data_IF_146317428243
#
_entry.id   IF_146317428243
#
_cell.length_a   1.000
_cell.length_b   1.000
_cell.length_c   1.000
_cell.angle_alpha   90.00
_cell.angle_beta   90.00
_cell.angle_gamma   90.00
#
_symmetry.space_group_name_H-M   'P 1'
#
loop_
_entity.id
_entity.type
_entity.pdbx_description
1 polymer ?
#
# COMPACT_ATOMS: atom_id res chain seq x y z
N UNK A 1 -21.03 0.14 48.30
CA UNK A 1 -20.38 -0.96 48.48
C UNK A 1 -19.61 -1.76 47.34
N UNK A 2 -18.37 -1.65 47.26
CA UNK A 2 -17.55 -3.02 46.18
C UNK A 2 -17.67 -2.92 45.05
N UNK A 3 -16.59 -2.06 44.44
CA UNK A 3 -15.59 -2.71 43.95
C UNK A 3 -15.81 -3.44 42.22
N UNK A 4 -14.70 -3.38 41.38
CA UNK A 4 -13.23 -2.65 41.42
C UNK A 4 -12.52 -1.93 40.10
N UNK A 5 -12.16 -1.00 39.82
CA UNK A 5 -11.59 -0.44 38.61
C UNK A 5 -9.86 -1.15 38.77
N UNK A 6 -9.23 -2.12 37.92
CA UNK A 6 -8.07 -2.42 38.10
C UNK A 6 -7.24 -1.65 36.45
N UNK A 7 -6.10 -0.60 37.51
CA UNK A 7 -5.14 -0.57 36.40
C UNK A 7 -4.39 -1.74 35.64
N UNK A 8 -4.30 -1.05 34.40
CA UNK A 8 -3.19 -1.66 33.66
C UNK A 8 -1.98 -0.30 33.34
N UNK A 9 -0.89 -0.58 33.85
CA UNK A 9 0.34 -0.20 34.17
C UNK A 9 1.14 -0.32 32.52
N UNK A 10 1.52 0.47 32.14
CA UNK A 10 2.28 0.13 30.68
C UNK A 10 3.49 1.15 31.13
N UNK A 11 4.52 0.41 31.27
CA UNK A 11 6.15 0.83 30.86
C UNK A 11 6.75 -0.16 30.06
N UNK A 12 7.20 0.43 29.19
CA UNK A 12 8.52 -0.70 28.83
C UNK A 12 9.22 0.71 27.58
N UNK A 13 10.17 1.18 27.95
CA UNK A 13 11.39 1.61 27.68
C UNK A 13 11.44 0.91 25.75
N UNK A 14 11.68 1.80 24.64
CA UNK A 14 12.42 1.04 23.52
C UNK A 14 13.31 2.62 23.23
N UNK A 15 14.45 2.08 23.49
CA UNK A 15 15.15 3.41 23.14
C UNK A 15 15.59 3.85 21.56
N UNK A 16 15.45 4.83 20.63
CA UNK A 16 15.97 4.94 19.73
C UNK A 16 17.25 5.19 19.46
N UNK A 17 17.60 3.46 18.65
CA UNK A 17 19.17 3.51 18.21
C UNK A 17 19.53 4.48 17.29
N UNK A 18 20.48 5.37 17.26
CA UNK A 18 20.76 6.29 16.26
C UNK A 18 21.61 5.90 15.21
N UNK A 19 20.90 5.34 14.38
CA UNK A 19 21.73 4.64 12.71
C UNK A 19 22.06 5.55 11.71
N UNK A 20 23.40 5.82 11.55
CA UNK A 20 23.67 6.91 10.91
C UNK A 20 23.54 6.26 9.15
N UNK A 21 22.77 7.33 8.69
CA UNK A 21 22.48 6.96 7.70
C UNK A 21 23.89 6.84 6.33
N UNK A 22 24.25 6.27 6.10
CA UNK A 22 24.94 6.43 4.93
C UNK A 22 24.43 6.59 3.34
N UNK A 23 24.07 7.63 2.91
CA UNK A 23 24.47 7.70 1.76
C UNK A 23 25.40 7.15 0.63
N UNK A 24 24.49 6.43 -0.37
CA UNK A 24 25.38 5.42 -1.22
C UNK A 24 24.80 5.63 -2.71
N UNK A 25 25.84 6.82 -3.08
CA UNK A 25 25.89 7.64 -4.08
C UNK A 25 26.27 5.90 -5.15
N UNK A 26 25.46 5.60 -6.17
CA UNK A 26 25.64 4.91 -6.94
C UNK A 26 25.00 3.94 -7.68
N UNK A 27 24.25 3.23 -7.21
CA UNK A 27 23.02 2.27 -7.75
C UNK A 27 21.71 3.15 -8.00
N UNK A 28 21.65 3.11 -9.20
CA UNK A 28 20.22 3.23 -9.73
C UNK A 28 19.41 1.81 -9.87
N UNK A 29 18.19 1.97 -8.36
CA UNK A 29 17.33 0.71 -9.38
C UNK A 29 16.84 1.06 -10.63
N UNK A 30 16.79 -0.53 -11.51
CA UNK A 30 15.96 -0.84 -12.31
C UNK A 30 14.58 -0.48 -12.26
N UNK A 31 14.13 0.57 -13.53
CA UNK A 31 13.12 0.76 -13.75
C UNK A 31 11.72 -0.46 -13.84
N UNK A 32 11.45 -0.86 -13.46
CA UNK A 32 10.13 -1.80 -13.76
C UNK A 32 8.68 -0.85 -13.33
N UNK A 33 9.05 -0.40 -15.43
CA UNK A 33 7.84 -0.44 -15.80
C UNK A 33 8.14 -0.57 -17.25
N UNK A 34 7.46 -2.17 -17.72
CA UNK A 34 7.38 -2.31 -18.98
C UNK A 34 5.69 -1.29 -19.01
N UNK A 35 5.49 -0.62 -20.37
CA UNK A 35 4.63 -0.38 -20.91
C UNK A 35 3.76 -1.29 -22.15
N UNK A 36 2.51 -1.73 -21.44
CA UNK A 36 1.63 -2.62 -22.20
C UNK A 36 1.08 -1.47 -23.63
N UNK A 37 1.65 -1.78 -24.19
CA UNK A 37 1.22 -0.86 -25.37
C UNK A 37 0.35 -1.60 -26.36
N UNK A 38 -0.70 -1.02 -25.99
CA UNK A 38 -2.16 -2.05 -26.99
C UNK A 38 -3.86 -1.24 -26.93
N UNK A 39 -3.78 -0.11 -26.89
CA UNK A 39 -4.75 0.65 -27.60
C UNK A 39 -5.12 1.74 -28.84
N UNK A 40 -5.33 1.07 -29.66
CA UNK A 40 -5.47 2.22 -30.97
C UNK A 40 -7.03 2.77 -30.55
N UNK A 41 -6.65 4.09 -30.91
CA UNK A 41 -7.99 4.90 -31.32
C UNK A 41 -8.87 4.44 -32.23
N UNK A 42 -10.29 4.58 -31.75
CA UNK A 42 -11.03 4.76 -32.60
C UNK A 42 -12.82 5.25 -32.01
N UNK A 43 -13.23 6.71 -32.63
CA UNK A 43 -14.24 6.82 -32.38
C UNK A 43 -15.57 6.56 -32.99
N UNK A 44 -16.59 7.09 -32.17
CA UNK A 44 -17.97 7.35 -32.63
C UNK A 44 -18.93 6.07 -32.90
N UNK A 45 -20.11 6.13 -32.36
CA UNK A 45 -21.63 6.04 -32.54
C UNK A 45 -22.32 5.27 -32.86
N UNK A 46 -23.20 4.86 -31.99
CA UNK A 46 -24.77 4.70 -32.48
C UNK A 46 -25.29 3.90 -32.87
N UNK A 47 -26.23 3.51 -32.67
CA UNK A 47 -27.67 2.25 -33.12
C UNK A 47 -27.88 0.66 -33.90
N UNK A 48 -28.70 0.41 -32.90
CA UNK A 48 -29.49 -0.33 -33.75
C UNK A 48 -29.43 -1.82 -33.84
N UNK A 49 -30.25 -3.02 -33.69
CA UNK A 49 -30.89 -3.75 -34.29
C UNK A 49 -30.74 -5.18 -34.31
N UNK A 50 -31.08 -6.11 -33.79
CA UNK A 50 -31.46 -7.80 -34.74
C UNK A 50 -30.88 -8.47 -35.06
N UNK A 51 -30.82 -10.10 -34.62
CA UNK A 51 -31.73 -11.14 -35.34
C UNK A 51 -30.41 -12.30 -35.37
N UNK A 52 -30.37 -13.27 -35.12
CA UNK A 52 -30.53 -15.25 -35.32
C UNK A 52 -29.54 -15.81 -34.41
N UNK A 53 -29.36 -16.66 -33.90
CA UNK A 53 -28.75 -17.99 -33.85
C UNK A 53 -28.71 -19.08 -35.39
N UNK A 54 -27.97 -20.21 -35.27
CA UNK A 54 -26.39 -20.54 -35.03
C UNK A 54 -26.13 -22.05 -36.22
N UNK A 55 -25.35 -22.79 -35.88
CA UNK A 55 -24.45 -23.46 -35.19
C UNK A 55 -22.95 -23.88 -35.78
N UNK A 56 -22.29 -24.24 -35.53
CA UNK A 56 -20.72 -25.53 -35.82
C UNK A 56 -19.75 -25.90 -34.96
N UNK A 57 -20.16 -27.09 -35.06
CA UNK A 57 -19.35 -27.70 -33.62
C UNK A 57 -18.19 -27.97 -34.77
N UNK A 58 -16.46 -28.24 -33.60
CA UNK A 58 -15.72 -29.07 -34.43
C UNK A 58 -14.56 -28.53 -33.56
N UNK A 59 -14.08 -29.46 -32.19
CA UNK A 59 -13.29 -30.78 -32.07
C UNK A 59 -12.07 -31.15 -33.16
N UNK A 60 -11.11 -30.99 -32.80
CA UNK A 60 -9.75 -31.83 -33.81
C UNK A 60 -8.58 -31.51 -32.83
N UNK A 61 -8.14 -32.75 -32.17
CA UNK A 61 -6.98 -33.80 -31.56
C UNK A 61 -5.99 -33.79 -32.31
N UNK A 62 -4.73 -33.83 -31.76
CA UNK A 62 -3.36 -34.83 -32.30
C UNK A 62 -2.42 -34.51 -33.15
N UNK A 63 -1.53 -34.32 -32.22
CA UNK A 63 -0.60 -35.53 -32.15
C UNK A 63 1.24 -34.73 -33.22
N UNK A 64 2.02 -34.66 -32.74
CA UNK A 64 3.72 -35.09 -32.50
C UNK A 64 4.36 -34.89 -33.95
N UNK A 65 5.46 -34.30 -33.45
CA UNK A 65 6.69 -34.53 -33.65
C UNK A 65 7.80 -33.56 -32.93
N UNK A 66 8.37 -33.86 -32.00
CA UNK A 66 9.70 -34.53 -31.26
C UNK A 66 11.20 -34.59 -32.61
N UNK A 67 11.76 -34.28 -31.53
CA UNK A 67 13.46 -34.63 -31.95
C UNK A 67 13.73 -33.81 -30.39
N UNK A 68 14.11 -34.36 -29.54
CA UNK A 68 15.14 -35.69 -29.17
C UNK A 68 16.33 -35.82 -29.58
N UNK A 69 17.37 -35.05 -28.35
CA UNK A 69 18.18 -36.10 -27.96
C UNK A 69 18.17 -36.50 -26.64
N UNK A 70 18.71 -37.69 -25.86
CA UNK A 70 18.63 -38.57 -24.82
C UNK A 70 19.94 -38.44 -24.42
N UNK A 71 19.93 -39.12 -23.29
CA UNK A 71 21.07 -39.45 -21.97
C UNK A 71 21.17 -40.61 -21.96
N UNK A 72 22.55 -40.29 -20.22
CA UNK A 72 22.72 -41.97 -20.40
C UNK A 72 22.87 -41.76 -18.34
N UNK A 73 22.12 -42.08 -17.79
CA UNK A 73 22.10 -42.71 -16.76
C UNK A 73 22.98 -43.35 -16.04
N UNK A 74 23.51 -43.77 -14.51
CA UNK A 74 21.97 -44.91 -13.59
C UNK A 74 22.76 -44.70 -12.17
N UNK A 75 21.72 -45.09 -11.45
CA UNK A 75 22.07 -45.05 -9.99
C UNK A 75 22.28 -46.95 -9.57
N UNK A 76 22.38 -47.19 -8.67
CA UNK A 76 21.11 -46.85 -7.32
C UNK A 76 21.84 -47.00 -6.31
N UNK A 77 20.99 -46.64 -4.92
CA UNK A 77 20.96 -46.98 -3.72
C UNK A 77 21.65 -47.63 -2.94
N UNK A 78 22.11 -46.91 -1.71
CA UNK A 78 21.55 -47.83 -0.29
C UNK A 78 22.76 -47.28 1.09
N UNK A 79 21.40 -46.79 2.48
CA UNK A 79 21.65 -46.84 3.49
C UNK A 79 22.81 -46.07 4.04
N UNK A 80 22.31 -45.42 5.35
CA UNK A 80 23.00 -45.46 6.30
C UNK A 80 24.26 -44.56 6.91
N UNK A 81 23.97 -43.45 8.14
CA UNK A 81 25.38 -43.35 9.17
C UNK A 81 25.47 -41.87 8.81
N UNK A 82 24.75 -41.45 9.94
CA UNK A 82 25.65 -40.03 10.73
C UNK A 82 26.86 -40.01 10.53
N UNK A 83 27.48 -38.94 9.80
CA UNK A 83 28.82 -38.67 10.57
C UNK A 83 29.70 -37.47 9.69
N UNK A 84 29.92 -36.12 10.28
CA UNK A 84 30.75 -35.55 9.75
C UNK A 84 31.82 -35.47 8.99
N UNK A 85 31.75 -34.50 8.24
CA UNK A 85 33.08 -33.59 7.18
C UNK A 85 32.79 -32.17 7.32
N UNK A 86 33.12 -31.33 8.73
CA UNK A 86 33.26 -30.20 8.25
C UNK A 86 35.17 -30.06 8.33
N UNK A 87 35.19 -29.71 7.15
CA UNK A 87 37.30 -29.89 6.71
C UNK A 87 37.35 -29.28 5.56
N UNK A 88 37.32 -27.77 5.95
CA UNK A 88 38.57 -27.13 4.92
C UNK A 88 38.18 -25.52 5.80
N UNK A 89 39.62 -25.28 5.90
CA UNK A 89 40.53 -24.13 6.21
C UNK A 89 39.70 -22.96 7.74
N UNK A 90 39.92 -23.84 8.91
CA UNK A 90 40.22 -23.06 10.16
C UNK A 90 41.56 -22.24 9.88
N UNK A 91 40.94 -21.00 9.41
CA UNK A 91 42.06 -20.09 10.41
C UNK A 91 42.74 -20.16 12.13
N UNK A 92 43.30 -21.21 12.24
CA UNK A 92 43.87 -21.18 13.26
C UNK A 92 44.40 -19.83 13.88
N UNK A 93 43.91 -19.98 15.37
CA UNK A 93 44.27 -19.34 16.23
C UNK A 93 45.68 -19.39 16.43
N UNK A 94 46.90 -19.12 16.27
CA UNK A 94 48.06 -19.66 16.79
C UNK A 94 48.37 -18.74 18.43
N UNK A 95 47.84 -18.77 18.72
CA UNK A 95 48.48 -18.72 20.25
C UNK A 95 49.22 -19.99 20.41
N UNK A 96 50.56 -19.64 19.67
CA UNK A 96 51.50 -20.48 20.12
C UNK A 96 52.27 -20.48 20.89
N UNK A 97 53.16 -20.31 22.37
CA UNK A 97 54.47 -19.91 22.71
C UNK A 97 55.34 -20.57 22.42
N UNK A 98 55.93 -20.43 21.20
CA UNK A 98 57.11 -20.75 20.62
C UNK A 98 57.94 -19.38 21.21
N UNK A 99 58.92 -19.75 21.32
CA UNK A 99 60.04 -18.55 21.99
C UNK A 99 59.93 -17.34 20.38
N UNK A 100 59.47 -16.39 20.88
CA UNK A 100 59.19 -15.38 19.73
C UNK A 100 60.59 -14.76 19.69
N UNK A 101 61.65 -14.99 18.84
CA UNK A 101 63.12 -14.57 18.83
C UNK A 101 63.31 -13.12 19.16
N UNK A 102 63.96 -12.77 19.99
CA UNK A 102 63.96 -11.37 20.12
C UNK A 102 63.80 -10.66 18.81
N UNK A 103 64.73 -11.50 17.76
CA UNK A 103 64.89 -10.24 16.57
C UNK A 103 63.54 -10.30 16.07
N UNK A 104 62.61 -11.06 16.15
CA UNK A 104 61.37 -10.68 15.31
C UNK A 104 60.40 -9.94 16.67
N UNK A 105 60.44 -9.87 17.83
CA UNK A 105 60.01 -9.15 18.63
C UNK A 105 60.54 -7.35 18.57
N UNK A 106 61.66 -7.45 18.05
CA UNK A 106 62.41 -5.69 17.31
C UNK A 106 61.79 -5.57 16.51
N UNK A 107 61.39 -6.45 15.39
CA UNK A 107 60.71 -6.06 14.19
C UNK A 107 59.36 -5.60 14.45
N UNK A 108 58.55 -6.53 15.11
CA UNK A 108 57.35 -5.98 15.56
C UNK A 108 57.44 -4.37 16.28
N UNK A 109 58.57 -3.97 17.19
CA UNK A 109 58.03 -2.51 17.49
C UNK A 109 58.34 -3.08 18.64
N UNK A 110 57.91 -4.05 19.77
CA UNK A 110 57.35 -4.16 20.44
C UNK A 110 58.99 -4.40 22.28
N UNK A 111 59.91 -4.45 21.42
CA UNK A 111 61.39 -4.18 22.19
C UNK A 111 62.22 -3.14 21.90
N UNK A 112 62.70 -2.44 22.47
CA UNK A 112 63.24 -1.06 22.35
C UNK A 112 65.07 -1.20 21.38
N UNK A 113 65.28 -0.78 20.56
CA UNK A 113 66.45 -1.16 19.48
C UNK A 113 67.73 -1.24 20.87
N UNK A 114 67.78 -0.79 21.44
CA UNK A 114 69.03 -0.95 22.17
C UNK A 114 68.95 -2.18 23.05
N UNK A 115 68.22 -2.93 23.15
CA UNK A 115 68.28 -4.14 24.07
C UNK A 115 68.58 -5.23 23.44
N UNK A 116 67.94 -4.83 21.88
CA UNK A 116 68.34 -6.10 20.82
C UNK A 116 69.50 -5.87 20.35
N UNK A 117 70.24 -4.59 20.13
CA UNK A 117 71.51 -4.10 20.13
C UNK A 117 72.99 -4.55 21.16
N UNK A 118 72.67 -4.70 21.94
CA UNK A 118 73.27 -4.90 23.52
C UNK A 118 73.29 -6.78 23.52
N UNK A 119 72.41 -7.19 23.26
CA UNK A 119 72.10 -8.59 23.03
C UNK A 119 72.90 -8.91 21.61
N UNK A 120 72.95 -8.35 20.54
CA UNK A 120 73.04 -9.23 19.16
C UNK A 120 74.78 -8.85 19.30
N UNK A 121 74.99 -7.90 19.94
CA UNK A 121 76.91 -7.56 19.78
C UNK A 121 77.11 -8.11 20.32
N UNK A 122 76.59 -8.99 21.90
CA UNK A 122 77.25 -9.34 22.70
C UNK A 122 77.38 -11.22 22.52
N UNK A 123 76.62 -11.06 21.66
CA UNK A 123 76.83 -13.01 20.89
C UNK A 123 77.27 -12.95 19.97
N UNK A 124 77.46 -12.08 18.65
CA UNK A 124 78.09 -12.16 17.53
C UNK A 124 79.02 -10.33 17.14
N UNK A 125 80.12 -10.41 17.67
CA UNK A 125 81.08 -9.59 17.80
C UNK A 125 81.61 -9.18 16.34
N UNK A 126 81.35 -10.34 15.45
CA UNK A 126 81.59 -10.18 13.81
C UNK A 126 81.05 -9.16 13.17
N UNK A 127 79.54 -8.99 13.42
CA UNK A 127 78.55 -8.16 12.78
C UNK A 127 78.69 -6.95 13.25
N UNK A 128 79.48 -6.13 14.15
CA UNK A 128 79.77 -4.99 13.67
C UNK A 128 80.42 -4.45 12.27
N UNK A 129 81.17 -5.85 11.90
CA UNK A 129 81.45 -5.21 10.10
C UNK A 129 80.17 -5.33 8.98
N UNK A 130 79.52 -5.73 9.21
CA UNK A 130 77.97 -5.52 8.56
C UNK A 130 77.36 -4.19 9.12
N UNK A 131 77.51 -3.42 8.31
CA UNK A 131 76.65 -2.06 8.40
C UNK A 131 75.37 -2.07 7.78
N UNK A 132 74.39 -2.77 8.17
CA UNK A 132 73.04 -2.68 8.05
C UNK A 132 72.60 -1.44 8.46
N UNK A 133 72.61 -0.61 7.71
CA UNK A 133 72.23 0.76 7.99
C UNK A 133 71.12 0.72 8.74
N UNK A 134 70.57 1.33 9.52
CA UNK A 134 70.12 1.50 10.62
C UNK A 134 68.57 1.86 10.00
N UNK A 135 68.73 2.37 8.49
CA UNK A 135 67.83 3.41 8.00
C UNK A 135 67.05 1.69 7.16
N UNK A 136 67.82 0.64 6.70
CA UNK A 136 67.37 -0.61 6.26
C UNK A 136 66.32 -1.41 7.28
N UNK A 137 66.68 -1.30 8.67
CA UNK A 137 65.79 -1.56 9.48
C UNK A 137 63.77 -1.06 9.40
N UNK A 138 64.65 0.32 9.25
CA UNK A 138 63.44 1.03 9.48
C UNK A 138 62.31 0.67 8.36
N UNK A 139 63.33 0.92 7.68
CA UNK A 139 62.36 0.65 6.31
C UNK A 139 61.59 -0.83 6.39
N UNK A 140 62.54 -2.22 6.75
CA UNK A 140 61.76 -2.98 6.80
C UNK A 140 60.45 -3.17 8.18
N UNK A 141 60.53 -2.41 9.36
CA UNK A 141 59.49 -2.49 10.04
C UNK A 141 58.03 -1.10 9.88
N UNK A 142 58.69 -0.37 8.57
CA UNK A 142 57.75 0.52 8.16
C UNK A 142 56.59 -0.51 6.68
N UNK A 143 57.64 -1.55 6.15
CA UNK A 143 56.65 -2.31 5.07
C UNK A 143 56.10 -3.65 6.08
N UNK A 144 56.86 -4.21 7.21
CA UNK A 144 56.17 -5.14 8.11
C UNK A 144 54.91 -4.27 8.69
N UNK A 145 54.81 -3.12 8.95
CA UNK A 145 53.46 -2.00 9.44
C UNK A 145 52.32 -2.39 8.34
N UNK A 146 52.90 -1.73 7.43
CA UNK A 146 52.71 -1.37 6.12
C UNK A 146 51.46 -2.82 5.31
N UNK A 147 52.50 -3.97 5.78
CA UNK A 147 51.58 -4.83 5.36
C UNK A 147 50.54 -5.82 6.27
N UNK A 148 51.12 -5.55 7.03
CA UNK A 148 50.06 -5.77 8.41
C UNK A 148 48.05 -4.70 8.51
N UNK A 149 49.03 -3.59 8.22
CA UNK A 149 47.72 -2.77 7.96
C UNK A 149 46.70 -3.20 6.43
N UNK A 150 47.34 -3.92 5.41
CA UNK A 150 46.89 -4.22 3.82
C UNK A 150 46.43 -5.61 4.48
N UNK A 151 46.76 -6.09 5.04
CA UNK A 151 46.40 -7.22 5.70
C UNK A 151 45.17 -7.36 6.08
N UNK A 152 44.72 -6.29 7.35
CA UNK A 152 43.86 -5.69 8.32
C UNK A 152 42.35 -5.56 7.54
N UNK A 153 43.35 -4.18 6.31
CA UNK A 153 41.85 -3.80 5.77
C UNK A 153 41.47 -5.12 4.50
N UNK A 154 42.33 -5.95 4.17
CA UNK A 154 41.95 -6.94 3.03
C UNK A 154 40.84 -8.39 4.20
N UNK A 155 41.40 -8.21 5.25
CA UNK A 155 40.01 -9.45 5.71
C UNK A 155 38.98 -8.22 6.46
N UNK A 156 39.00 -6.96 6.60
CA UNK A 156 37.74 -6.16 6.47
C UNK A 156 37.23 -6.26 5.25
N UNK A 157 37.47 -6.02 4.19
CA UNK A 157 36.89 -5.97 2.86
C UNK A 157 36.36 -7.35 2.47
N UNK A 158 36.97 -8.61 2.90
CA UNK A 158 36.35 -9.93 2.83
C UNK A 158 35.03 -10.20 3.72
N UNK A 159 35.09 -9.98 5.03
CA UNK A 159 33.99 -10.02 5.68
C UNK A 159 32.57 -9.15 5.18
N UNK A 160 33.04 -8.00 4.94
CA UNK A 160 32.31 -6.96 4.34
C UNK A 160 31.71 -7.66 3.10
N UNK A 161 32.30 -8.12 1.74
CA UNK A 161 31.87 -8.61 0.55
C UNK A 161 30.88 -10.03 1.02
N UNK A 162 31.27 -10.42 2.06
CA UNK A 162 31.01 -12.00 2.65
C UNK A 162 29.04 -11.25 3.31
N UNK A 163 29.02 -10.35 4.31
CA UNK A 163 27.93 -9.48 4.70
C UNK A 163 26.96 -9.30 3.30
N UNK A 164 27.61 -8.31 2.67
CA UNK A 164 27.01 -8.05 1.47
C UNK A 164 26.66 -9.50 0.79
N UNK A 165 26.41 -10.43 0.24
CA UNK A 165 26.11 -11.27 -0.22
C UNK A 165 25.49 -12.16 0.49
N UNK A 166 25.69 -12.57 1.85
CA UNK A 166 24.44 -12.77 2.47
C UNK A 166 22.83 -11.81 2.36
N UNK A 167 22.87 -10.70 2.90
CA UNK A 167 21.78 -9.72 2.82
C UNK A 167 21.86 -9.84 1.69
N UNK A 168 22.14 -9.82 0.31
CA UNK A 168 21.89 -10.14 -1.29
C UNK A 168 20.87 -11.16 -1.19
N UNK A 169 21.46 -12.35 -0.46
CA UNK A 169 20.62 -13.66 -0.89
C UNK A 169 19.29 -13.79 0.19
N UNK A 170 19.61 -12.65 1.53
CA UNK A 170 18.18 -13.17 1.98
C UNK A 170 17.19 -11.94 1.31
N UNK A 171 17.55 -10.99 0.85
CA UNK A 171 16.80 -9.98 0.22
C UNK A 171 15.70 -10.71 -1.16
N UNK A 172 16.56 -11.50 -1.90
CA UNK A 172 16.57 -12.44 -2.84
C UNK A 172 15.30 -13.19 -2.65
N UNK A 173 15.32 -14.17 -1.39
CA UNK A 173 14.72 -15.17 -0.66
C UNK A 173 12.98 -14.23 -0.17
N UNK A 174 13.52 -13.34 0.31
CA UNK A 174 12.17 -12.17 0.57
C UNK A 174 11.53 -12.16 -0.40
N UNK A 175 11.78 -11.73 -1.49
CA UNK A 175 11.02 -10.90 -2.70
C UNK A 175 10.86 -12.56 -3.29
N UNK A 176 11.33 -12.98 -3.22
CA UNK A 176 10.23 -14.98 -3.58
C UNK A 176 9.45 -15.70 -3.17
N UNK A 177 9.36 -15.24 -1.76
CA UNK A 177 8.40 -15.52 -0.40
C UNK A 177 7.18 -14.56 -0.97
N UNK A 178 7.68 -13.46 -1.38
CA UNK A 178 6.48 -12.23 -1.15
C UNK A 178 5.63 -12.64 -2.61
N UNK A 179 6.46 -12.48 -3.34
CA UNK A 179 6.18 -13.00 -4.70
C UNK A 179 5.10 -14.34 -4.66
N UNK A 180 5.57 -15.18 -3.88
CA UNK A 180 4.47 -16.72 -4.17
C UNK A 180 3.55 -16.16 -2.78
N UNK A 181 3.44 -15.18 -2.03
CA UNK A 181 2.43 -14.84 -1.53
C UNK A 181 1.18 -14.01 -2.22
N UNK A 182 1.91 -13.22 -3.05
CA UNK A 182 0.83 -12.88 -3.81
C UNK A 182 0.26 -13.16 -4.71
N UNK A 183 0.98 -14.30 -5.32
CA UNK A 183 0.69 -15.34 -6.50
C UNK A 183 -0.78 -16.14 -5.54
N UNK A 184 -0.27 -16.51 -4.64
CA UNK A 184 -1.39 -17.25 -3.76
C UNK A 184 -2.70 -16.26 -3.38
N UNK A 185 -2.37 -15.24 -2.86
CA UNK A 185 -3.62 -14.59 -2.57
C UNK A 185 -4.55 -13.45 -3.70
N UNK A 186 -3.52 -13.87 -5.03
CA UNK A 186 -4.33 -13.76 -6.81
C UNK A 186 -5.38 -15.30 -6.74
N UNK A 187 -5.16 -16.30 -6.63
CA UNK A 187 -5.33 -17.31 -6.80
C UNK A 187 -6.84 -17.60 -5.54
N UNK A 188 -6.63 -17.17 -4.31
CA UNK A 188 -7.41 -17.37 -3.67
C UNK A 188 -8.88 -16.50 -4.25
N UNK A 189 -8.14 -15.21 -4.28
CA UNK A 189 -9.72 -14.28 -5.02
C UNK A 189 -10.05 -14.40 -6.40
N UNK A 190 -9.69 -15.06 -7.30
CA UNK A 190 -9.69 -15.79 -8.21
C UNK A 190 -10.84 -16.84 -8.38
N UNK A 191 -10.43 -17.54 -7.49
CA UNK A 191 -11.72 -18.98 -6.72
C UNK A 191 -12.75 -18.21 -6.49
N UNK A 192 -13.08 -17.51 -5.28
CA UNK A 192 -13.74 -16.02 -4.62
C UNK A 192 -14.54 -15.66 -5.84
N UNK A 193 -13.98 -15.36 -6.59
CA UNK A 193 -14.79 -14.50 -7.92
C UNK A 193 -15.40 -15.23 -8.46
N UNK A 194 -14.97 -16.67 -8.86
CA UNK A 194 -15.94 -17.90 -9.46
C UNK A 194 -17.02 -18.32 -9.09
N UNK A 195 -16.58 -18.49 -7.51
CA UNK A 195 -17.72 -19.12 -6.54
C UNK A 195 -19.20 -18.05 -6.37
N UNK A 196 -18.88 -16.84 -6.49
CA UNK A 196 -19.46 -15.54 -6.21
C UNK A 196 -20.21 -15.48 -7.86
N UNK A 197 -19.67 -15.96 -8.52
CA UNK A 197 -20.46 -15.85 -10.34
C UNK A 197 -20.98 -17.11 -10.21
N UNK A 198 -20.74 -18.23 -9.65
CA UNK A 198 -21.60 -19.06 -9.53
C UNK A 198 -22.83 -19.19 -8.91
N UNK A 199 -22.68 -18.70 -7.64
CA UNK A 199 -23.66 -18.21 -6.75
C UNK A 199 -24.99 -17.14 -7.00
N UNK A 200 -24.55 -16.02 -7.77
CA UNK A 200 -25.05 -15.30 -8.89
C UNK A 200 -25.71 -15.26 -9.76
N UNK A 201 -25.25 -16.81 -10.89
CA UNK A 201 -25.77 -17.39 -11.54
C UNK A 201 -27.03 -18.17 -11.31
N UNK A 202 -26.99 -19.23 -10.22
CA UNK A 202 -27.80 -20.02 -9.73
C UNK A 202 -29.05 -18.41 -9.24
N UNK A 203 -28.93 -17.61 -8.07
CA UNK A 203 -30.15 -16.94 -7.49
C UNK A 203 -30.47 -16.46 -9.07
N UNK A 204 -30.14 -15.89 -10.09
CA UNK A 204 -30.46 -15.46 -10.64
C UNK A 204 -31.87 -16.64 -11.92
N UNK A 205 -31.17 -17.54 -11.96
CA UNK A 205 -32.51 -18.84 -12.57
C UNK A 205 -33.87 -19.18 -11.38
N UNK A 206 -32.95 -18.86 -10.18
CA UNK A 206 -33.98 -19.08 -9.00
C UNK A 206 -35.03 -18.20 -9.22
N UNK A 207 -34.25 -16.83 -9.47
CA UNK A 207 -35.50 -15.86 -9.05
C UNK A 207 -36.26 -15.56 -10.52
N UNK A 208 -35.65 -16.39 -11.77
CA UNK A 208 -36.48 -16.29 -12.95
C UNK A 208 -37.54 -17.39 -13.26
N UNK A 209 -37.34 -18.86 -12.10
CA UNK A 209 -38.42 -19.60 -11.95
C UNK A 209 -38.96 -19.16 -10.96
N UNK A 210 -38.84 -18.64 -9.67
CA UNK A 210 -39.81 -17.67 -8.91
C UNK A 210 -40.96 -16.99 -9.56
N UNK A 211 -40.14 -15.60 -10.52
CA UNK A 211 -41.23 -14.74 -11.55
C UNK A 211 -42.19 -15.76 -12.55
N UNK A 212 -41.75 -16.97 -13.19
CA UNK A 212 -42.47 -17.86 -13.78
C UNK A 212 -43.78 -18.46 -13.34
N UNK A 213 -43.50 -18.57 -11.67
CA UNK A 213 -44.46 -19.16 -10.82
C UNK A 213 -45.32 -18.32 -10.47
N UNK A 214 -45.25 -17.35 -10.27
CA UNK A 214 -45.96 -15.44 -9.94
C UNK A 214 -46.60 -15.98 -10.96
N UNK A 215 -46.36 -15.55 -12.76
CA UNK A 215 -46.80 -15.53 -13.66
C UNK A 215 -47.82 -16.23 -13.64
N UNK A 216 -47.91 -17.40 -13.57
CA UNK A 216 -48.66 -18.33 -14.13
C UNK A 216 -50.16 -18.20 -12.54
N UNK A 217 -49.48 -17.85 -11.23
CA UNK A 217 -50.62 -18.22 -10.69
C UNK A 217 -51.59 -16.85 -10.77
N UNK A 218 -50.67 -15.75 -11.38
CA UNK A 218 -51.40 -14.77 -11.90
C UNK A 218 -52.48 -14.93 -13.07
N UNK A 219 -52.28 -15.35 -13.77
CA UNK A 219 -52.59 -15.88 -15.36
C UNK A 219 -53.82 -16.62 -14.38
N UNK A 220 -53.60 -17.82 -13.90
CA UNK A 220 -54.81 -18.46 -13.27
C UNK A 220 -55.80 -17.72 -12.40
N UNK A 221 -55.29 -16.80 -11.71
CA UNK A 221 -56.38 -16.21 -10.63
C UNK A 221 -57.22 -15.02 -11.66
N UNK A 222 -56.74 -14.79 -12.76
CA UNK A 222 -57.05 -13.65 -13.80
C UNK A 222 -58.09 -14.82 -14.79
N UNK A 223 -58.11 -16.06 -15.00
CA UNK A 223 -58.77 -16.49 -15.49
C UNK A 223 -59.97 -16.91 -14.57
N UNK A 224 -59.70 -17.34 -13.27
CA UNK A 224 -60.97 -17.57 -12.36
C UNK A 224 -61.77 -16.14 -12.09
N UNK A 225 -61.32 -15.01 -11.99
CA UNK A 225 -61.76 -13.51 -12.27
C UNK A 225 -62.77 -13.60 -13.41
N UNK A 226 -61.84 -14.21 -14.05
CA UNK A 226 -63.56 -14.00 -15.67
C UNK A 226 -64.18 -14.57 -16.07
N UNK A 227 -63.71 -15.99 -15.49
CA UNK A 227 -65.23 -17.29 -15.41
C UNK A 227 -66.42 -16.42 -14.30
N UNK A 228 -66.06 -16.14 -13.35
CA UNK A 228 -66.98 -15.79 -12.34
C UNK A 228 -67.27 -14.84 -12.81
N UNK A 229 -66.67 -13.62 -13.51
CA UNK A 229 -67.83 -12.23 -13.96
C UNK A 229 -68.15 -12.88 -15.02
N UNK A 230 -68.37 -13.42 -16.00
CA UNK A 230 -69.42 -14.44 -17.05
C UNK A 230 -70.06 -15.10 -16.12
N UNK A 231 -69.86 -15.70 -15.47
CA UNK A 231 -71.16 -16.56 -14.32
C UNK A 231 -72.10 -15.54 -13.95
N UNK A 232 -71.66 -14.31 -13.22
CA UNK A 232 -72.39 -13.34 -12.43
C UNK A 232 -73.06 -12.85 -13.57
N UNK A 233 -72.50 -12.61 -14.74
CA UNK A 233 -73.06 -11.52 -16.30
C UNK A 233 -74.37 -12.47 -16.90
N UNK A 234 -74.11 -13.67 -16.45
CA UNK A 234 -74.93 -14.56 -16.86
C UNK A 234 -76.26 -14.94 -16.22
N UNK A 235 -76.26 -14.40 -14.91
CA UNK A 235 -76.93 -14.73 -13.89
C UNK A 235 -77.78 -13.40 -13.80
N UNK A 236 -77.12 -12.08 -13.94
CA UNK A 236 -77.98 -10.82 -13.60
C UNK A 236 -79.02 -10.62 -14.89
N UNK A 237 -78.20 -11.17 -16.39
CA UNK A 237 -79.33 -11.32 -17.71
C UNK A 237 -80.44 -11.91 -17.16
N UNK A 238 -80.19 -13.16 -16.98
CA UNK A 238 -81.31 -14.44 -16.14
C UNK A 238 -82.63 -13.61 -15.49
N UNK A 239 -81.66 -12.90 -14.32
CA UNK A 239 -82.86 -11.95 -13.23
C UNK A 239 -83.28 -10.63 -13.76
N UNK A 240 -82.82 -10.45 -14.97
CA UNK A 240 -83.58 -8.86 -15.80
C UNK A 240 -84.16 -9.55 -16.41
N UNK A 241 -84.02 -10.40 -16.99
CA UNK A 241 -85.43 -11.25 -17.86
C UNK A 241 -86.74 -11.59 -17.42
N UNK A 242 -86.05 -12.84 -16.48
CA UNK A 242 -87.06 -13.15 -14.87
C UNK A 242 -87.98 -11.69 -14.46
N UNK A 243 -86.98 -10.70 -14.12
CA UNK A 243 -87.91 -9.31 -13.91
C UNK A 243 -88.73 -8.68 -15.18
N UNK A 244 -88.50 -8.21 -16.10
CA UNK A 244 -89.26 -8.16 -16.95
C UNK A 244 -91.36 -9.37 -17.23
N UNK A 245 -90.52 -10.21 -16.92
CA UNK A 245 -91.87 -11.12 -17.12
C UNK A 245 -92.42 -10.85 -15.77
N UNK A 246 -91.82 -11.04 -15.00
CA UNK A 246 -92.40 -10.41 -13.38
C UNK A 246 -93.61 -9.14 -13.85
N UNK A 247 -93.13 -8.10 -14.46
CA UNK A 247 -93.81 -6.71 -14.39
C UNK A 247 -94.58 -7.06 -15.30
N UNK A 248 -94.61 -7.83 -16.85
CA UNK A 248 -95.18 -8.54 -17.65
C UNK A 248 -96.97 -8.89 -16.97
N UNK A 249 -96.06 -9.49 -16.43
CA UNK A 249 -98.00 -10.54 -15.58
C UNK A 249 -98.24 -9.70 -14.59
N UNK A 250 -97.66 -8.93 -13.49
CA UNK A 250 -98.62 -8.15 -13.06
C UNK A 250 -99.13 -6.80 -13.35
N UNK A 251 -98.75 -6.34 -15.17
CA UNK A 251 -99.63 -5.64 -15.80
C UNK A 251 -100.95 -6.42 -16.04
N UNK A 252 -100.63 -7.61 -16.57
CA UNK A 252 -101.80 -8.46 -16.91
C UNK A 252 -102.89 -8.50 -16.07
N UNK A 253 -101.83 -8.97 -14.92
CA UNK A 253 -103.03 -9.26 -13.32
C UNK A 253 -103.75 -8.34 -13.34
N UNK A 254 -103.35 -6.98 -13.56
CA UNK A 254 -104.12 -5.65 -12.64
C UNK A 254 -104.92 -4.98 -13.29
N UNK A 255 -105.18 -5.65 -14.91
CA UNK A 255 -106.03 -5.43 -16.06
C UNK A 255 -107.13 -6.26 -16.09
N UNK A 256 -107.20 -7.75 -15.19
CA UNK A 256 -108.17 -8.70 -15.33
C UNK A 256 -109.12 -9.12 -13.90
N UNK A 257 -108.98 -8.00 -12.46
CA UNK A 257 -109.70 -8.23 -11.49
C UNK A 257 -110.87 -6.82 -11.30
N UNK A 258 -111.84 -7.16 -11.37
CA UNK A 258 -113.05 -6.10 -11.18
C UNK A 258 -113.40 -6.49 -9.22
N UNK A 259 -113.39 -5.19 -8.84
CA UNK A 259 -112.92 -5.04 -7.68
C UNK A 259 -114.90 -5.09 -6.96
N UNK A 260 -115.33 -5.96 -6.62
CA UNK A 260 -116.26 -6.65 -6.00
C UNK A 260 -116.68 -6.20 -4.43
N UNK A 261 -117.69 -5.18 -4.25
CA UNK A 261 -117.72 -4.76 -2.87
C UNK A 261 -118.54 -5.37 -2.14
N UNK A 262 -118.64 -5.95 -1.53
CA UNK A 262 -119.66 -7.22 0.00
C UNK A 262 -119.92 -5.43 0.83
N UNK A 263 -121.13 -4.84 0.47
CA UNK A 263 -121.98 -4.10 1.41
C UNK A 263 -122.65 -4.99 2.06
N UNK A 264 -122.46 -4.69 3.29
CA UNK A 264 -123.46 -5.73 4.40
C UNK A 264 -123.83 -4.94 6.39
N UNK A 265 -124.23 -3.90 6.18
CA UNK A 265 -125.17 -2.79 7.02
C UNK A 265 -124.91 -2.85 8.69
N UNK A 266 -124.54 -2.11 8.85
CA UNK A 266 -125.55 -1.10 10.57
C UNK A 266 -125.09 -1.29 11.75
N UNK A 267 -124.40 -1.24 12.37
CA UNK A 267 -125.28 -0.08 13.35
C UNK A 267 -124.06 0.58 14.72
N UNK A 268 -124.11 1.91 14.82
CA UNK A 268 -123.90 2.30 15.66
C UNK A 268 -124.36 2.16 17.03
N UNK A 269 -123.80 1.94 18.63
CA UNK A 269 -122.68 3.40 18.76
C UNK A 269 -121.61 3.06 19.54
N UNK A 270 -120.96 3.80 19.59
CA UNK A 270 -119.61 4.30 20.64
C UNK A 270 -119.20 3.70 21.87
N UNK A 271 -117.91 3.48 21.59
CA UNK A 271 -116.80 2.84 22.27
C UNK A 271 -115.45 2.97 22.12
N UNK A 272 -114.92 4.04 22.90
CA UNK A 272 -113.66 4.10 23.58
C UNK A 272 -112.44 3.64 22.58
N UNK A 273 -111.54 4.28 22.36
CA UNK A 273 -110.03 3.95 22.43
C UNK A 273 -109.98 3.07 21.45
N UNK A 274 -109.93 2.31 20.30
CA UNK A 274 -109.30 1.21 20.17
C UNK A 274 -107.96 1.70 19.69
N UNK A 275 -107.20 1.35 20.70
CA UNK A 275 -105.98 1.37 21.18
C UNK A 275 -105.77 0.19 20.07
N UNK A 276 -104.93 -0.24 18.99
CA UNK A 276 -104.68 -1.14 17.96
C UNK A 276 -103.86 -1.94 18.79
N UNK A 277 -104.78 -3.09 19.62
CA UNK A 277 -104.03 -4.09 20.47
C UNK A 277 -103.52 -4.86 19.39
N UNK A 278 -102.30 -5.11 18.60
CA UNK A 278 -101.10 -5.82 18.15
C UNK A 278 -102.10 -7.25 18.81
N UNK A 279 -102.88 -8.23 18.09
CA UNK A 279 -102.71 -9.69 18.81
C UNK A 279 -101.29 -10.06 19.56
N UNK A 280 -101.52 -10.76 20.56
CA UNK A 280 -100.21 -10.93 21.16
C UNK A 280 -99.05 -11.94 20.44
N UNK A 281 -99.82 -12.55 19.51
CA UNK A 281 -99.04 -13.88 18.67
C UNK A 281 -98.72 -12.64 17.31
N UNK A 282 -98.28 -11.95 17.11
CA UNK A 282 -98.21 -11.17 16.06
C UNK A 282 -96.93 -10.22 16.74
N UNK A 283 -97.62 -9.68 18.39
CA UNK A 283 -96.54 -8.90 18.56
C UNK A 283 -95.23 -9.86 18.81
N UNK A 284 -95.54 -11.26 18.92
CA UNK A 284 -94.22 -12.38 19.42
C UNK A 284 -93.98 -12.40 18.54
N UNK A 285 -94.52 -12.73 17.23
CA UNK A 285 -93.66 -12.68 15.59
C UNK A 285 -92.78 -11.40 15.31
N UNK A 286 -93.47 -10.16 16.19
CA UNK A 286 -92.43 -9.02 15.56
C UNK A 286 -91.19 -9.22 16.66
N UNK A 287 -91.42 -9.13 17.61
CA UNK A 287 -90.52 -9.20 18.82
C UNK A 287 -89.42 -10.31 18.54
N UNK A 288 -89.48 -11.65 17.89
CA UNK A 288 -88.89 -12.90 17.50
C UNK A 288 -88.00 -12.51 16.61
N UNK A 289 -88.70 -11.53 15.08
CA UNK A 289 -88.02 -10.78 13.98
C UNK A 289 -87.28 -9.93 14.59
N UNK A 290 -87.22 -9.09 15.56
CA UNK A 290 -86.47 -8.29 15.73
C UNK A 290 -85.23 -8.47 16.21
N UNK A 291 -85.68 -9.62 17.12
CA UNK A 291 -84.50 -10.46 17.86
C UNK A 291 -83.42 -10.74 17.07
N UNK A 292 -84.13 -11.33 15.56
CA UNK A 292 -82.79 -12.39 15.02
C UNK A 292 -82.62 -11.24 14.15
N UNK A 293 -82.89 -9.99 13.75
CA UNK A 293 -82.14 -8.59 13.18
C UNK A 293 -81.03 -8.54 13.94
N UNK A 294 -81.36 -8.28 15.34
CA UNK A 294 -80.21 -7.62 16.50
C UNK A 294 -79.09 -8.50 16.40
N UNK A 295 -79.58 -9.71 16.45
CA UNK A 295 -78.58 -11.13 16.53
C UNK A 295 -77.78 -10.80 15.20
N UNK A 296 -78.22 -10.55 14.04
CA UNK A 296 -77.43 -10.09 12.64
C UNK A 296 -76.61 -9.53 12.48
N UNK A 297 -77.06 -8.19 12.86
CA UNK A 297 -76.14 -7.42 13.22
C UNK A 297 -75.31 -7.22 14.68
N UNK A 298 -75.43 -7.95 15.03
CA UNK A 298 -74.50 -7.87 16.39
C UNK A 298 -73.23 -9.04 16.08
N UNK A 299 -73.56 -9.55 15.37
CA UNK A 299 -73.04 -10.69 14.59
C UNK A 299 -72.10 -9.95 13.30
N UNK A 300 -72.16 -9.27 12.41
CA UNK A 300 -71.88 -8.51 11.98
C UNK A 300 -70.75 -7.27 12.61
N UNK A 301 -71.20 -6.98 13.25
CA UNK A 301 -70.48 -5.71 14.22
C UNK A 301 -69.21 -6.50 14.83
N UNK A 302 -69.42 -7.83 15.22
CA UNK A 302 -68.12 -8.57 15.92
C UNK A 302 -67.21 -8.75 14.33
N UNK A 303 -67.61 -9.63 13.37
CA UNK A 303 -66.98 -9.62 12.19
C UNK A 303 -66.07 -7.93 12.04
N UNK A 304 -66.32 -7.04 11.96
CA UNK A 304 -66.47 -6.01 11.32
C UNK A 304 -65.06 -5.46 12.81
N UNK A 305 -65.47 -5.77 13.65
CA UNK A 305 -64.04 -5.51 14.80
C UNK A 305 -63.06 -6.46 15.01
N UNK A 306 -63.32 -7.60 14.60
CA UNK A 306 -62.08 -8.36 13.72
C UNK A 306 -61.02 -7.92 13.04
N UNK A 307 -61.65 -8.00 12.09
CA UNK A 307 -61.28 -7.37 11.05
C UNK A 307 -60.41 -5.69 11.37
N UNK A 308 -61.22 -5.02 11.61
CA UNK A 308 -60.65 -3.78 12.41
C UNK A 308 -59.09 -4.12 12.96
N UNK A 309 -59.19 -5.67 13.85
CA UNK A 309 -58.19 -5.49 14.54
C UNK A 309 -57.36 -5.97 13.60
N UNK A 310 -57.06 -6.98 12.65
CA UNK A 310 -56.31 -7.28 12.09
C UNK A 310 -55.48 -6.07 10.95
N UNK A 311 -56.41 -5.43 10.44
CA UNK A 311 -56.17 -3.63 9.94
C UNK A 311 -55.13 -3.51 10.70
N UNK A 312 -55.45 -3.04 12.33
CA UNK A 312 -53.97 -2.61 12.97
C UNK A 312 -53.45 -3.26 13.24
N UNK A 313 -53.21 -4.38 13.71
CA UNK A 313 -52.28 -5.30 13.43
C UNK A 313 -50.95 -5.32 12.33
N UNK A 314 -52.03 -5.19 11.09
CA UNK A 314 -50.98 -4.74 9.81
C UNK A 314 -50.04 -3.61 9.83
N UNK A 315 -50.92 -2.56 9.86
CA UNK A 315 -50.53 -0.81 9.82
C UNK A 315 -49.03 -1.15 10.90
N UNK A 316 -49.39 -1.77 12.27
CA UNK A 316 -48.58 -2.03 12.94
C UNK A 316 -47.06 -2.68 12.66
N UNK A 317 -47.12 -3.48 11.79
CA UNK A 317 -46.57 -4.66 11.39
C UNK A 317 -45.68 -3.37 10.32
N UNK A 318 -46.41 -3.19 9.73
CA UNK A 318 -46.03 -1.77 8.48
C UNK A 318 -44.87 -1.03 9.05
N UNK A 319 -45.60 -0.19 10.36
CA UNK A 319 -44.95 0.92 11.07
C UNK A 319 -43.39 0.33 11.29
N UNK A 320 -43.29 -0.93 11.78
CA UNK A 320 -42.08 -1.70 12.49
C UNK A 320 -40.89 -1.38 11.38
N UNK A 321 -41.44 -2.05 10.59
CA UNK A 321 -40.90 -2.23 9.08
C UNK A 321 -40.19 -1.24 8.65
N UNK A 322 -41.37 -0.38 8.27
CA UNK A 322 -40.78 1.56 7.64
C UNK A 322 -39.67 1.81 8.78
N UNK A 323 -39.59 1.88 9.98
CA UNK A 323 -38.68 2.38 11.40
C UNK A 323 -37.57 1.37 10.96
N UNK A 324 -37.54 0.44 11.07
CA UNK A 324 -36.25 -0.58 10.39
C UNK A 324 -35.37 -0.61 9.25
N UNK A 325 -36.11 -0.36 8.12
CA UNK A 325 -35.39 0.44 6.84
C UNK A 325 -34.97 1.53 6.62
N UNK A 326 -36.08 2.72 7.72
CA UNK A 326 -35.35 3.79 7.69
C UNK A 326 -34.18 4.21 8.58
N UNK A 327 -33.79 3.27 9.57
CA UNK A 327 -32.54 3.17 10.35
C UNK A 327 -31.56 2.41 9.74
N UNK A 328 -31.51 1.26 8.86
CA UNK A 328 -30.85 0.69 7.94
C UNK A 328 -29.94 2.11 6.61
N UNK A 329 -31.28 2.63 6.07
CA UNK A 329 -30.66 3.60 5.07
C UNK A 329 -29.85 4.93 5.84
N UNK A 330 -29.86 5.10 7.23
CA UNK A 330 -29.30 6.00 7.93
C UNK A 330 -28.12 5.18 8.86
N UNK A 331 -27.82 4.38 8.62
CA UNK A 331 -26.75 3.28 8.86
C UNK A 331 -26.16 3.58 7.35
N UNK A 332 -26.47 3.30 6.13
CA UNK A 332 -25.85 2.98 5.00
C UNK A 332 -24.96 4.54 5.06
N UNK A 333 -25.80 5.19 4.94
CA UNK A 333 -25.55 7.07 4.57
C UNK A 333 -24.50 7.29 5.64
N UNK A 334 -24.20 6.86 6.16
CA UNK A 334 -23.43 7.06 7.67
C UNK A 334 -21.69 6.49 7.31
N UNK A 335 -22.15 4.94 6.72
CA UNK A 335 -21.37 4.40 6.03
C UNK A 335 -20.49 5.16 4.77
N UNK A 336 -21.48 5.42 4.23
CA UNK A 336 -20.98 5.83 2.75
C UNK A 336 -20.21 7.49 3.22
N UNK A 337 -20.70 8.05 4.22
CA UNK A 337 -20.00 9.79 4.39
C UNK A 337 -18.54 9.01 5.10
N UNK A 338 -18.40 7.92 5.93
CA UNK A 338 -17.01 7.73 6.33
C UNK A 338 -15.77 7.29 5.66
N UNK A 339 -16.28 6.53 4.60
CA UNK A 339 -15.59 5.87 3.15
C UNK A 339 -15.02 7.25 2.49
N UNK A 340 -16.35 8.16 1.86
CA UNK A 340 -15.58 9.76 1.46
C UNK A 340 -15.05 9.99 2.31
N UNK A 341 -14.95 10.36 4.15
CA UNK A 341 -13.46 10.93 4.47
C UNK A 341 -12.81 10.34 4.50
N UNK A 342 -12.44 9.08 4.40
CA UNK A 342 -11.31 8.46 4.26
C UNK A 342 -10.64 8.18 3.04
N UNK A 343 -11.53 8.61 1.97
CA UNK A 343 -11.14 8.82 0.32
C UNK A 343 -10.04 10.14 0.20
N UNK A 344 -11.11 10.73 1.03
CA UNK A 344 -10.63 12.45 0.99
C UNK A 344 -9.26 12.74 1.67
N UNK A 345 -8.92 12.21 2.88
CA UNK A 345 -7.82 11.71 3.83
C UNK A 345 -6.47 11.36 2.93
N UNK A 346 -6.80 10.47 1.77
CA UNK A 346 -6.21 9.30 1.08
C UNK A 346 -5.72 10.18 0.23
N UNK A 347 -6.35 11.10 -0.61
CA UNK A 347 -6.12 11.95 -1.32
C UNK A 347 -5.32 13.28 -1.12
N UNK A 348 -5.49 13.39 -0.08
CA UNK A 348 -4.39 14.57 0.43
C UNK A 348 -2.74 13.96 0.54
N UNK A 349 -2.85 12.85 1.07
CA UNK A 349 -2.26 12.29 1.28
C UNK A 349 -1.18 11.26 0.29
N UNK A 350 -1.66 11.13 -1.42
CA UNK A 350 -0.99 11.27 -2.02
C UNK A 350 -0.66 12.39 -3.09
N UNK A 351 -1.20 13.54 -3.11
CA UNK A 351 -0.81 14.68 -3.13
C UNK A 351 0.32 15.56 -2.18
N UNK A 352 0.58 15.10 -1.11
CA UNK A 352 1.93 15.06 -0.35
C UNK A 352 3.13 14.14 -0.80
N UNK A 353 2.52 13.17 -1.17
CA UNK A 353 3.71 12.38 -1.81
C UNK A 353 4.33 12.45 -3.05
N UNK A 354 3.41 12.93 -3.85
CA UNK A 354 3.40 13.88 -5.26
C UNK A 354 4.58 14.55 -5.43
N UNK A 355 3.88 16.06 -4.36
CA UNK A 355 4.53 16.82 -4.20
C UNK A 355 5.88 16.61 -3.71
N UNK A 356 6.29 15.87 -3.07
CA UNK A 356 7.66 15.46 -2.21
C UNK A 356 8.11 15.29 -3.17
N UNK A 357 7.94 13.72 -4.16
CA UNK A 357 8.38 13.31 -4.93
C UNK A 357 8.91 14.09 -6.26
N UNK A 358 7.76 14.87 -6.75
CA UNK A 358 8.59 16.28 -7.66
C UNK A 358 9.61 17.05 -7.40
N UNK A 359 9.58 17.63 -6.01
CA UNK A 359 10.99 18.46 -5.25
C UNK A 359 11.99 17.43 -5.03
N UNK A 360 12.08 16.26 -4.95
CA UNK A 360 13.35 15.39 -4.82
C UNK A 360 13.76 15.04 -6.57
N UNK A 361 13.01 15.07 -7.71
CA UNK A 361 13.47 14.90 -8.76
C UNK A 361 13.62 16.09 -9.13
N UNK A 362 13.38 17.27 -8.54
CA UNK A 362 14.35 18.65 -9.17
C UNK A 362 15.37 18.40 -8.49
N UNK A 363 15.52 18.61 -7.38
CA UNK A 363 16.80 18.50 -6.11
C UNK A 363 17.61 17.34 -7.18
N UNK A 364 17.51 16.59 -7.16
CA UNK A 364 18.30 15.04 -7.82
C UNK A 364 18.79 16.10 -9.83
N UNK A 365 17.40 16.64 -10.25
CA UNK A 365 18.04 17.15 -11.48
C UNK A 365 18.92 18.48 -11.66
N UNK A 366 19.16 19.04 -10.90
CA UNK A 366 19.83 19.91 -10.23
C UNK A 366 21.10 19.79 -10.08
N UNK A 367 21.45 18.68 -8.48
CA UNK A 367 22.93 18.06 -8.38
C UNK A 367 23.62 17.57 -9.41
N UNK A 368 22.59 17.37 -10.62
CA UNK A 368 23.15 16.16 -11.57
C UNK A 368 23.78 16.83 -12.78
N UNK A 369 23.06 18.28 -12.76
CA UNK A 369 23.63 19.78 -13.98
C UNK A 369 24.67 20.36 -12.97
N UNK A 370 24.59 20.02 -11.68
CA UNK A 370 26.17 21.14 -11.13
C UNK A 370 27.14 19.62 -10.80
N UNK A 371 26.91 18.64 -11.05
CA UNK A 371 28.20 17.51 -11.40
C UNK A 371 28.45 17.69 -12.93
N UNK A 372 27.98 17.94 -13.73
CA UNK A 372 28.22 17.87 -15.33
C UNK A 372 28.95 19.01 -15.60
N UNK A 373 28.44 19.94 -14.94
CA UNK A 373 29.08 21.64 -15.15
C UNK A 373 30.82 21.27 -14.17
N UNK A 374 30.55 21.05 -12.93
CA UNK A 374 31.59 20.73 -12.48
C UNK A 374 33.13 19.83 -13.23
N UNK A 375 32.04 18.52 -13.78
CA UNK A 375 33.09 17.71 -14.39
C UNK A 375 33.61 18.53 -15.69
N UNK A 376 32.70 19.16 -16.20
CA UNK A 376 33.30 20.48 -17.47
C UNK A 376 34.04 20.91 -16.87
N UNK A 377 34.35 21.91 -15.92
CA UNK A 377 34.72 22.84 -15.49
C UNK A 377 36.65 22.34 -15.37
N UNK A 378 36.20 20.85 -14.33
CA UNK A 378 37.44 20.35 -14.23
C UNK A 378 38.27 19.63 -16.17
N UNK A 379 37.81 19.45 -16.48
CA UNK A 379 37.91 19.13 -17.65
C UNK A 379 39.47 20.15 -18.75
N UNK A 380 38.18 21.31 -18.53
CA UNK A 380 38.57 22.44 -18.94
C UNK A 380 40.23 22.94 -17.97
N UNK A 381 40.13 22.70 -16.47
CA UNK A 381 41.47 22.94 -15.98
C UNK A 381 42.57 21.51 -16.40
N UNK A 382 42.33 20.43 -16.81
CA UNK A 382 43.29 19.52 -17.25
C UNK A 382 43.70 19.96 -18.64
N UNK A 383 43.16 20.60 -19.52
CA UNK A 383 43.10 21.26 -21.10
C UNK A 383 44.24 22.31 -20.62
N UNK A 384 43.97 23.68 -19.97
CA UNK A 384 44.70 24.26 -19.69
C UNK A 384 46.31 24.54 -18.82
N UNK A 385 45.95 23.41 -18.10
CA UNK A 385 47.23 23.05 -17.41
C UNK A 385 48.20 21.77 -18.59
N UNK A 386 47.82 21.49 -19.42
CA UNK A 386 48.71 20.89 -20.49
C UNK A 386 48.82 21.50 -21.17
N UNK A 387 48.45 22.34 -21.63
CA UNK A 387 48.64 24.16 -22.31
C UNK A 387 50.02 24.42 -21.80
N UNK A 388 49.69 24.63 -20.29
CA UNK A 388 50.21 25.77 -19.59
C UNK A 388 52.05 24.46 -19.53
N UNK A 389 51.97 23.35 -19.16
CA UNK A 389 52.89 22.17 -19.33
C UNK A 389 53.87 22.25 -20.69
N UNK A 390 53.14 22.42 -21.71
CA UNK A 390 53.77 22.50 -23.05
C UNK A 390 54.20 23.71 -23.71
N UNK A 391 54.39 24.85 -23.09
CA UNK A 391 54.54 26.38 -23.06
C UNK A 391 55.72 26.13 -22.21
N UNK A 392 55.77 25.75 -20.95
CA UNK A 392 56.98 25.69 -19.92
C UNK A 392 58.05 24.98 -20.25
N UNK A 393 57.76 23.62 -21.17
CA UNK A 393 58.56 22.93 -21.66
C UNK A 393 59.66 23.38 -23.25
N UNK A 394 58.22 24.19 -23.81
CA UNK A 394 59.05 24.99 -24.90
C UNK A 394 59.97 26.29 -24.11
N UNK A 395 59.68 26.87 -23.17
CA UNK A 395 60.40 27.96 -22.94
C UNK A 395 62.15 27.68 -22.31
N UNK A 396 61.88 26.24 -21.54
CA UNK A 396 63.01 25.07 -20.87
C UNK A 396 63.66 24.65 -22.13
N UNK A 397 63.33 24.32 -23.25
CA UNK A 397 64.46 24.05 -24.26
C UNK A 397 64.35 25.42 -25.09
N UNK A 398 64.05 26.46 -25.03
CA UNK A 398 64.74 28.05 -25.67
C UNK A 398 65.65 28.45 -24.78
N UNK A 399 65.40 28.10 -23.81
CA UNK A 399 66.52 28.74 -22.80
C UNK A 399 67.57 27.49 -22.84
N UNK A 400 67.93 26.45 -22.98
CA UNK A 400 69.07 25.50 -22.82
C UNK A 400 69.60 25.58 -23.78
N UNK A 401 68.71 26.16 -25.64
CA UNK A 401 68.92 26.40 -26.69
C UNK A 401 69.90 27.73 -26.79
N UNK A 402 69.61 28.40 -25.87
CA UNK A 402 70.55 29.72 -25.84
C UNK A 402 71.79 29.92 -24.88
N UNK A 403 71.63 29.08 -24.29
CA UNK A 403 72.56 28.60 -22.84
C UNK A 403 73.66 27.49 -23.98
N UNK A 404 73.38 26.62 -25.33
CA UNK A 404 73.60 25.81 -26.18
C UNK A 404 74.71 27.19 -26.85
N UNK A 405 73.80 27.51 -27.58
CA UNK A 405 74.38 28.60 -28.56
C UNK A 405 75.24 29.80 -27.77
N UNK A 406 74.99 30.53 -26.33
CA UNK A 406 75.74 30.80 -25.63
C UNK A 406 77.32 30.32 -25.18
N UNK A 407 77.44 29.12 -25.41
CA UNK A 407 78.71 28.04 -25.00
C UNK A 407 80.00 28.20 -26.32
N UNK A 408 79.14 28.17 -27.50
CA UNK A 408 79.83 28.24 -28.58
C UNK A 408 80.59 29.84 -28.65
N UNK A 409 80.35 30.40 -27.96
CA UNK A 409 81.19 31.76 -27.88
C UNK A 409 82.19 32.20 -26.29
N UNK A 410 83.25 31.50 -26.28
CA UNK A 410 84.72 31.70 -25.46
C UNK A 410 84.69 31.01 -24.51
N UNK A 411 85.81 30.48 -24.00
CA UNK A 411 86.17 29.90 -22.99
C UNK A 411 87.05 30.67 -21.99
N UNK A 412 86.88 31.01 -20.59
CA UNK A 412 87.59 31.72 -19.53
C UNK A 412 86.68 32.04 -18.83
N UNK A 413 86.65 32.43 -17.55
CA UNK A 413 87.23 32.37 -16.41
C UNK A 413 86.70 32.42 -14.66
N UNK A 414 87.38 31.01 -13.95
CA UNK A 414 86.55 30.72 -12.66
C UNK A 414 87.31 31.98 -11.41
N UNK A 415 86.23 31.88 -10.61
CA UNK A 415 86.10 32.22 -9.12
C UNK A 415 86.13 33.95 -8.91
N UNK A 416 85.43 34.62 -8.08
CA UNK A 416 84.95 34.28 -6.36
C UNK A 416 84.26 34.97 -6.03
N UNK A 417 83.70 34.34 -4.37
CA UNK A 417 83.70 34.77 -3.54
C UNK A 417 82.15 35.59 -2.72
N UNK A 418 81.48 35.00 -2.08
CA UNK A 418 81.38 34.90 -0.80
C UNK A 418 79.95 36.28 -0.24
N UNK A 419 79.30 36.34 0.18
CA UNK A 419 78.85 36.49 1.40
C UNK A 419 76.49 37.03 1.64
N UNK A 420 76.29 36.11 2.70
CA UNK A 420 75.20 36.29 3.47
C UNK A 420 74.31 34.74 2.82
N UNK A 421 74.12 33.60 4.12
CA UNK A 421 73.49 34.32 5.10
C UNK A 421 72.02 34.69 5.06
N UNK A 422 71.22 33.17 4.83
CA UNK A 422 69.94 33.38 5.54
C UNK A 422 69.20 31.96 4.98
N UNK A 423 69.61 30.46 5.30
CA UNK A 423 68.81 29.50 5.48
C UNK A 423 68.39 29.17 6.72
N UNK A 424 67.32 29.64 7.70
CA UNK A 424 66.80 29.36 8.52
C UNK A 424 65.36 29.85 8.82
N UNK A 425 64.00 29.56 7.90
CA UNK A 425 62.78 29.25 8.69
C UNK A 425 62.08 29.11 7.19
N UNK A 426 60.72 28.20 8.13
CA UNK A 426 59.58 27.99 6.94
C UNK A 426 59.61 26.89 5.63
N UNK A 427 60.05 25.40 5.29
CA UNK A 427 59.26 24.91 5.42
C UNK A 427 57.90 24.74 5.60
N UNK A 428 56.53 25.03 4.79
CA UNK A 428 55.68 24.14 5.18
C UNK A 428 55.98 22.56 4.95
N UNK A 429 55.69 21.82 6.15
CA UNK A 429 55.61 20.38 6.02
C UNK A 429 53.74 20.13 5.16
N UNK A 430 54.10 19.56 3.85
CA UNK A 430 52.46 19.53 3.64
C UNK A 430 52.28 17.92 3.94
N UNK A 431 51.54 17.61 5.20
CA UNK A 431 50.81 16.65 5.36
C UNK A 431 49.56 16.42 4.67
N UNK A 432 49.51 15.28 3.96
CA UNK A 432 48.03 15.21 2.78
C UNK A 432 46.66 14.92 3.38
N UNK A 433 46.12 15.49 4.45
CA UNK A 433 44.83 16.19 5.54
C UNK A 433 44.60 16.92 5.42
N UNK A 434 43.65 18.30 4.91
CA UNK A 434 43.41 19.24 5.20
C UNK A 434 43.02 19.97 4.14
N UNK A 435 41.56 20.60 3.90
CA UNK A 435 40.84 21.17 3.09
C UNK A 435 41.22 23.09 3.06
N UNK A 436 41.61 23.21 1.60
CA UNK A 436 41.98 24.63 2.11
C UNK A 436 40.75 25.82 2.06
N UNK A 437 40.65 26.01 3.63
CA UNK A 437 40.08 26.91 3.90
C UNK A 437 40.68 28.67 3.46
N UNK A 438 39.86 29.20 2.49
CA UNK A 438 40.12 30.63 1.95
C UNK A 438 40.44 31.28 3.34
N UNK A 439 41.12 31.93 3.55
CA UNK A 439 41.10 33.49 4.19
C UNK A 439 40.26 34.62 3.29
N UNK A 440 39.01 34.11 3.95
CA UNK A 440 38.30 35.35 4.09
C UNK A 440 38.29 36.50 5.14
N UNK A 441 38.20 37.86 5.20
CA UNK A 441 38.22 38.42 6.26
C UNK A 441 37.53 38.13 7.62
N UNK A 442 37.75 37.87 8.77
CA UNK A 442 37.01 37.18 9.85
C UNK A 442 35.67 38.17 9.84
N UNK A 443 34.68 36.55 9.18
CA UNK A 443 33.51 37.56 9.30
C UNK A 443 33.01 37.31 10.82
N UNK A 444 32.54 38.81 11.48
CA UNK A 444 32.38 39.35 12.42
C UNK A 444 31.06 39.21 12.83
N UNK A 445 30.45 38.45 13.17
CA UNK A 445 28.78 37.81 13.60
C UNK A 445 28.63 38.36 14.41
N UNK A 446 27.33 38.70 14.06
CA UNK A 446 26.15 39.69 15.24
C UNK A 446 25.26 39.15 15.53
N UNK A 447 24.88 39.39 16.61
CA UNK A 447 23.26 39.01 17.50
C UNK A 447 22.39 39.91 16.86
N UNK A 448 21.01 39.14 16.11
CA UNK A 448 20.27 39.88 15.14
C UNK A 448 19.42 40.39 16.40
N UNK A 449 19.20 39.99 17.85
CA UNK A 449 18.63 40.46 18.84
C UNK A 449 18.86 41.87 19.94
N UNK A 450 20.50 41.88 19.45
CA UNK A 450 20.96 43.11 20.31
C UNK A 450 22.13 43.77 20.05
N UNK A 451 22.56 43.17 18.25
CA UNK A 451 23.60 43.57 17.35
C UNK A 451 25.11 43.37 17.89
N UNK A 452 25.36 42.98 19.30
CA UNK A 452 26.74 42.77 19.60
C UNK A 452 27.71 41.87 18.56
N UNK A 453 28.82 41.87 18.40
CA UNK A 453 29.66 40.96 17.35
C UNK A 453 30.58 40.31 17.95
N UNK A 454 30.84 39.46 17.38
CA UNK A 454 31.33 37.62 17.98
C UNK A 454 32.18 37.57 17.13
N UNK A 455 33.49 36.88 17.11
CA UNK A 455 33.95 36.15 16.55
C UNK A 455 34.49 34.83 16.39
N UNK A 456 33.69 33.93 17.10
CA UNK A 456 33.56 32.87 16.51
C UNK A 456 31.78 32.62 17.04
N UNK A 457 31.08 31.24 15.50
CA UNK A 457 30.09 31.19 16.03
C UNK A 457 29.42 30.52 17.04
N UNK A 458 30.00 29.67 17.41
CA UNK A 458 29.71 28.40 18.86
C UNK A 458 29.40 30.07 20.04
N UNK A 459 30.07 31.06 20.51
CA UNK A 459 29.96 31.92 21.31
C UNK A 459 28.62 32.65 20.60
N UNK A 460 28.38 33.27 19.67
CA UNK A 460 27.24 33.46 19.02
C UNK A 460 26.31 33.16 19.28
N UNK A 461 26.32 31.52 19.22
CA UNK A 461 24.88 30.68 19.17
C UNK A 461 24.37 30.57 20.65
N UNK A 462 25.06 30.24 21.44
CA UNK A 462 25.47 30.55 22.94
C UNK A 462 24.38 31.87 23.59
N UNK A 463 25.19 32.94 23.31
CA UNK A 463 24.70 34.03 23.41
C UNK A 463 23.39 34.51 22.79
N UNK A 464 23.07 34.26 21.30
CA UNK A 464 21.73 34.36 20.91
C UNK A 464 20.35 33.19 22.00
N UNK A 465 20.79 32.31 22.27
CA UNK A 465 20.38 31.69 23.17
C UNK A 465 19.89 32.41 24.46
N UNK A 466 20.84 32.81 25.15
CA UNK A 466 21.20 33.74 26.58
C UNK A 466 20.42 35.27 25.80
N UNK A 467 20.20 35.34 24.87
CA UNK A 467 19.73 36.68 24.95
C UNK A 467 18.19 36.61 24.27
N UNK A 468 17.65 35.27 23.77
CA UNK A 468 15.70 34.71 23.26
C UNK A 468 15.85 34.93 24.95
N UNK A 469 16.13 34.28 25.54
CA UNK A 469 15.89 33.58 27.08
C UNK A 469 15.46 35.16 28.18
N UNK A 470 15.90 36.32 27.98
CA UNK A 470 16.42 37.44 28.60
C UNK A 470 15.53 38.69 28.04
N UNK A 471 14.60 38.81 26.78
CA UNK A 471 13.85 39.41 26.06
C UNK A 471 12.28 38.94 26.23
#
# INVERSE_FOLDING_TARGET
>A
MISARQQYQRNSDGAMSDEESFVILGSSPYSSLLPDAGGVVRDGLDSGEEAMEPPASSSTSSQLKQEKQQPVSSGPASSSGTASMSASQQLRSLDSEAPQSLAASFIMGEVKSDVLKSSVYSQFPSLCSLQASAEDVVKLQNMMTEYLTLKTTLDKVNNTMLNYHKLTQQWRQEAADREQQCKQQLLECQEQVISLRAENQQLKADLETKIAQIEMVQDFSQKEQDDLRKSVSEKTSLINNMRVEIDKLQQLKMHSFEFVPEEGAKAEPDAALALNYVQRDEHDRQVRELKHQLSEVVAENLEIREMKKTYIEEIDCLKVNLTSAQELMGKMQRDIDELKAKDIQKQEEIEHLKTQNDIYRRDFEMERADREKNAGEKEQYLMDLRSLQRKNQELIEALAESHRASKSASPASSLSSSRSSLREEQRPVLDPTGAAASRTPEAILRCPICSKSFNALSVLQSHVNDCLDKN
#
